data_IF_126648462577
#
_entry.id   IF_126648462577
#
_cell.length_a   1.000
_cell.length_b   1.000
_cell.length_c   1.000
_cell.angle_alpha   90.00
_cell.angle_beta   90.00
_cell.angle_gamma   90.00
#
_symmetry.space_group_name_H-M   'P 1'
#
loop_
_entity.id
_entity.type
_entity.pdbx_description
1 polymer ?
#
# COMPACT_ATOMS: atom_id res chain seq x y z
N UNK A 1 -2.65 -19.31 19.20
CA UNK A 1 -1.98 -18.39 18.64
C UNK A 1 -2.61 -17.68 16.65
N UNK A 2 -3.31 -18.45 16.24
CA UNK A 2 -4.47 -18.11 14.99
C UNK A 2 -4.76 -16.76 15.29
N UNK A 3 -5.57 -16.63 15.90
CA UNK A 3 -6.33 -15.23 16.45
C UNK A 3 -5.37 -13.82 16.37
N UNK A 4 -4.04 -13.99 16.78
CA UNK A 4 -3.17 -12.52 17.32
C UNK A 4 -3.03 -12.34 15.47
N UNK A 5 -2.33 -13.46 14.49
CA UNK A 5 -2.40 -13.23 13.39
C UNK A 5 -3.19 -12.27 12.67
N UNK A 6 -4.76 -12.63 12.34
CA UNK A 6 -5.56 -12.34 11.85
C UNK A 6 -5.77 -10.50 12.17
N UNK A 7 -5.81 -10.49 13.67
CA UNK A 7 -5.69 -9.21 14.38
C UNK A 7 -4.56 -8.47 13.62
N UNK A 8 -3.31 -8.60 13.61
CA UNK A 8 -2.02 -8.03 13.48
C UNK A 8 -1.75 -7.74 11.71
N UNK A 9 -2.87 -8.63 10.78
CA UNK A 9 -2.64 -8.60 9.81
C UNK A 9 -3.81 -7.18 9.15
N UNK A 10 -4.66 -7.36 9.91
CA UNK A 10 -6.15 -6.25 10.02
C UNK A 10 -5.27 -4.82 10.40
N UNK A 11 -4.50 -4.92 11.27
CA UNK A 11 -3.75 -3.32 12.02
C UNK A 11 -2.78 -2.84 10.85
N UNK A 12 -2.47 -4.10 10.26
CA UNK A 12 -1.72 -3.46 9.42
C UNK A 12 -1.99 -2.53 7.63
N UNK A 13 -2.90 -3.52 7.62
CA UNK A 13 -4.08 -3.31 6.66
C UNK A 13 -4.64 -1.68 6.56
N UNK A 14 -4.95 -1.49 8.08
CA UNK A 14 -5.94 -0.28 8.41
C UNK A 14 -4.57 0.98 8.26
N UNK A 15 -3.56 0.65 8.73
CA UNK A 15 -2.87 1.45 8.78
C UNK A 15 -2.08 1.50 7.61
N UNK A 16 -1.82 0.80 6.79
CA UNK A 16 -0.91 1.13 5.09
C UNK A 16 -2.50 2.00 4.54
N UNK A 17 -3.98 1.47 4.48
CA UNK A 17 -4.57 1.72 4.09
C UNK A 17 -5.42 3.36 4.14
N UNK A 18 -5.36 3.57 5.60
CA UNK A 18 -5.30 4.91 6.17
C UNK A 18 -4.23 5.79 5.22
N UNK A 19 -3.25 5.18 5.83
CA UNK A 19 -1.69 6.43 5.08
C UNK A 19 -2.24 6.41 3.42
N UNK A 20 -2.45 5.55 2.96
CA UNK A 20 -2.24 6.25 1.63
C UNK A 20 -3.75 6.71 1.13
N UNK A 21 -4.98 6.26 2.16
CA UNK A 21 -5.71 6.87 1.25
C UNK A 21 -5.64 8.59 1.44
N UNK A 22 -5.14 8.59 3.02
CA UNK A 22 -4.65 10.38 3.22
C UNK A 22 -3.79 11.21 1.82
N UNK A 23 -2.36 10.50 1.58
CA UNK A 23 -1.83 10.43 0.89
C UNK A 23 -1.89 10.50 -0.67
N UNK A 24 -3.12 9.38 -1.06
CA UNK A 24 -3.48 9.84 -2.55
C UNK A 24 -4.89 10.82 -2.39
N UNK A 25 -5.20 10.94 -1.65
CA UNK A 25 -6.26 12.16 -1.83
C UNK A 25 -5.28 13.62 -1.73
N UNK A 26 -4.49 13.69 -0.90
CA UNK A 26 -3.45 14.86 -1.09
C UNK A 26 -3.18 14.96 -2.56
N UNK A 27 -2.67 14.19 -3.46
CA UNK A 27 -2.08 14.04 -4.41
C UNK A 27 -3.53 14.22 -5.66
N UNK A 28 -4.41 13.63 -5.70
CA UNK A 28 -5.70 13.78 -6.41
C UNK A 28 -6.23 15.24 -6.33
N UNK A 29 -6.32 15.80 -5.15
CA UNK A 29 -6.58 17.39 -4.97
C UNK A 29 -5.92 18.31 -5.55
N UNK A 30 -4.60 18.12 -5.15
CA UNK A 30 -3.23 18.65 -5.61
C UNK A 30 -2.43 18.15 -6.60
N UNK A 31 -3.08 17.43 -7.72
CA UNK A 31 -1.44 17.24 -8.65
C UNK A 31 -0.77 17.21 -8.92
N UNK A 32 -0.48 19.03 -8.94
CA UNK A 32 1.43 19.32 -8.63
C UNK A 32 1.96 18.66 -7.56
N UNK A 33 1.46 18.41 -6.08
CA UNK A 33 2.22 17.95 -5.35
C UNK A 33 2.40 19.20 -4.26
N UNK A 34 2.16 20.37 -5.25
CA UNK A 34 2.37 21.04 -3.77
C UNK A 34 2.21 21.70 -2.14
N UNK A 35 0.73 20.70 -2.21
CA UNK A 35 0.15 20.57 -0.97
C UNK A 35 1.23 19.70 0.17
N UNK A 36 2.02 18.60 -0.34
CA UNK A 36 2.66 17.87 -0.45
C UNK A 36 3.88 18.05 -0.11
N UNK A 37 4.33 19.39 -0.52
CA UNK A 37 5.69 19.73 -0.71
C UNK A 37 6.39 18.93 -1.75
N UNK A 38 5.92 18.38 -2.62
CA UNK A 38 6.90 17.21 -3.95
C UNK A 38 6.68 18.19 -5.04
N UNK A 39 8.35 18.39 -5.39
CA UNK A 39 8.68 18.91 -6.45
C UNK A 39 7.70 18.30 -7.86
N UNK A 40 7.44 18.87 -8.70
CA UNK A 40 7.27 17.83 -10.28
C UNK A 40 8.56 17.16 -10.58
N UNK A 41 9.18 17.67 -10.54
CA UNK A 41 10.84 17.77 -11.37
C UNK A 41 11.09 16.15 -10.63
N UNK A 42 10.45 15.37 -9.44
CA UNK A 42 10.56 14.05 -9.42
C UNK A 42 10.04 13.36 -10.53
N UNK A 43 8.86 13.86 -11.16
CA UNK A 43 8.53 13.03 -12.28
C UNK A 43 9.01 13.16 -14.16
N UNK A 44 10.07 13.82 -13.70
CA UNK A 44 10.88 14.41 -15.24
C UNK A 44 11.71 12.67 -15.71
N UNK A 45 11.64 11.81 -14.84
CA UNK A 45 11.99 10.51 -15.34
C UNK A 45 10.43 9.43 -15.25
N UNK A 46 9.74 9.59 -15.12
CA UNK A 46 7.96 9.00 -15.22
C UNK A 46 7.66 9.50 -16.79
N UNK A 47 6.86 8.59 -16.53
CA UNK A 47 6.00 8.53 -17.71
C UNK A 47 4.69 9.59 -17.63
N UNK A 48 4.59 10.20 -16.02
CA UNK A 48 3.75 11.16 -15.53
C UNK A 48 3.81 12.73 -15.43
N UNK A 49 3.13 13.30 -16.46
CA UNK A 49 2.94 14.80 -16.27
C UNK A 49 2.92 15.31 -14.74
N UNK A 50 2.07 14.96 -13.84
CA UNK A 50 1.67 15.52 -12.48
C UNK A 50 1.26 13.78 -12.04
N UNK A 51 1.05 14.31 -10.15
CA UNK A 51 1.37 13.30 -9.49
C UNK A 51 -0.33 12.82 -9.17
N UNK A 52 -1.36 12.92 -10.10
CA UNK A 52 -3.12 12.67 -10.44
C UNK A 52 -2.75 11.11 -10.76
N UNK A 53 -2.04 10.26 -11.74
CA UNK A 53 -1.92 8.99 -11.80
C UNK A 53 -1.37 8.42 -10.52
N UNK A 54 0.20 8.53 -9.66
CA UNK A 54 0.51 8.17 -8.35
C UNK A 54 -1.04 8.10 -7.53
N UNK A 55 -1.26 9.25 -7.09
CA UNK A 55 -2.02 9.77 -6.34
C UNK A 55 -3.82 8.41 -6.47
N UNK A 56 -3.78 8.09 -7.79
CA UNK A 56 -4.97 7.67 -8.32
C UNK A 56 -5.12 5.92 -7.44
N UNK A 57 -3.36 5.83 -8.09
CA UNK A 57 -3.41 4.30 -7.58
C UNK A 57 -3.22 3.77 -6.42
N UNK A 58 -2.50 5.22 -5.23
CA UNK A 58 -2.42 5.09 -3.89
C UNK A 58 -3.58 4.88 -2.98
N UNK A 59 -4.85 5.85 -3.83
CA UNK A 59 -5.83 6.02 -3.52
C UNK A 59 -6.50 4.53 -3.30
N UNK A 60 -6.79 4.15 -4.49
CA UNK A 60 -7.54 3.09 -4.66
C UNK A 60 -7.17 1.50 -4.66
N UNK A 61 -5.79 1.44 -5.03
CA UNK A 61 -5.43 0.19 -4.63
C UNK A 61 -4.81 -0.43 -3.14
N UNK A 62 -3.63 0.75 -3.12
CA UNK A 62 -3.11 0.71 -1.54
C UNK A 62 -4.28 1.36 -0.66
N UNK A 63 -4.58 2.44 -0.39
CA UNK A 63 -5.49 2.65 0.14
C UNK A 63 -7.09 1.75 0.26
N UNK A 64 -7.85 2.01 -0.32
CA UNK A 64 -9.35 1.49 -0.39
C UNK A 64 -8.97 -0.23 -0.27
N UNK A 65 -8.02 -0.96 -1.49
CA UNK A 65 -7.86 -2.10 -1.25
C UNK A 65 -7.13 -2.84 0.30
N UNK A 66 -6.26 -2.00 0.78
CA UNK A 66 -6.18 -2.44 1.77
C UNK A 66 -6.97 -2.45 3.27
N UNK A 67 -7.68 -1.14 2.90
CA UNK A 67 -8.99 -1.12 4.37
C UNK A 67 -10.20 -2.10 3.73
N UNK A 68 -10.07 -2.58 2.81
CA UNK A 68 -11.05 -3.38 2.37
C UNK A 68 -10.79 -4.99 2.68
N UNK A 69 -8.97 -5.17 2.98
CA UNK A 69 -8.36 -6.34 3.34
C UNK A 69 -8.50 -6.26 4.61
N UNK A 70 -8.40 -5.28 5.31
CA UNK A 70 -8.31 -5.21 7.10
C UNK A 70 -9.46 -5.50 7.24
N UNK A 71 -10.86 -4.85 6.58
CA UNK A 71 -12.17 -5.55 6.89
C UNK A 71 -12.43 -6.96 6.92
N UNK A 72 -11.63 -7.71 5.74
CA UNK A 72 -11.87 -9.16 5.79
C UNK A 72 -10.97 -9.99 6.58
N UNK A 73 -9.96 -9.07 7.13
CA UNK A 73 -9.02 -10.11 7.90
C UNK A 73 -9.47 -9.49 9.54
N UNK A 74 -10.15 -8.71 10.19
CA UNK A 74 -10.70 -8.90 10.90
C UNK A 74 -12.24 -8.98 11.17
N UNK A 75 -12.89 -9.61 10.05
CA UNK A 75 -14.15 -10.40 10.20
C UNK A 75 -13.60 -12.16 9.59
N UNK A 76 -12.55 -12.09 9.88
CA UNK A 76 -11.87 -13.30 9.41
C UNK A 76 -12.57 -14.27 8.34
N UNK A 77 -12.51 -13.27 6.92
CA UNK A 77 -12.87 -13.84 5.80
C UNK A 77 -12.14 -14.94 5.46
N UNK A 78 -12.02 -15.86 4.46
CA UNK A 78 -11.77 -16.93 4.05
C UNK A 78 -10.44 -16.39 2.82
N UNK A 79 -10.63 -14.97 2.20
CA UNK A 79 -9.94 -14.95 1.28
C UNK A 79 -8.94 -14.17 1.65
N UNK A 80 -9.25 -13.11 3.15
CA UNK A 80 -8.03 -12.06 3.40
C UNK A 80 -6.86 -12.21 3.30
N UNK A 81 -6.38 -13.42 3.40
CA UNK A 81 -4.56 -14.29 3.15
C UNK A 81 -4.68 -13.60 1.90
N UNK A 82 -5.40 -13.99 1.00
CA UNK A 82 -5.06 -13.99 -0.60
C UNK A 82 -5.04 -12.46 -1.09
N UNK A 83 -5.85 -11.92 -0.55
CA UNK A 83 -6.16 -9.68 -0.64
C UNK A 83 -4.76 -9.10 0.02
N UNK A 84 -4.50 -9.92 1.13
CA UNK A 84 -3.25 -9.49 1.86
C UNK A 84 -2.28 -10.02 1.14
N UNK A 85 -1.74 -10.69 0.67
CA UNK A 85 -0.55 -11.37 -0.32
C UNK A 85 -0.96 -10.78 -1.84
N UNK A 86 -1.63 -10.25 -2.50
CA UNK A 86 -1.65 -9.53 -3.73
C UNK A 86 -1.30 -7.66 -3.66
N UNK A 87 -1.89 -7.06 -2.43
CA UNK A 87 -1.95 -6.08 -2.41
C UNK A 87 -0.40 -5.70 -1.43
N UNK A 88 0.10 -6.68 -0.56
CA UNK A 88 1.55 -6.43 -0.25
C UNK A 88 2.14 -6.61 -1.44
N UNK A 89 2.21 -7.43 -2.28
CA UNK A 89 3.34 -8.04 -3.63
C UNK A 89 2.87 -6.45 -4.41
N UNK A 90 1.53 -6.07 -4.71
CA UNK A 90 1.59 -4.71 -5.50
C UNK A 90 2.13 -3.81 -4.65
N UNK A 91 2.16 -3.78 -3.58
CA UNK A 91 3.12 -2.19 -2.77
C UNK A 91 4.25 -2.07 -3.13
N UNK A 92 5.18 -3.59 -2.83
CA UNK A 92 6.19 -3.86 -2.97
C UNK A 92 6.74 -2.90 -4.59
N UNK A 93 5.70 -3.63 -5.57
CA UNK A 93 6.38 -3.89 -6.78
C UNK A 93 6.02 -2.16 -7.06
N UNK A 94 5.10 -1.10 -6.71
CA UNK A 94 4.87 -0.35 -6.75
C UNK A 94 5.81 0.95 -6.04
N UNK A 95 6.32 0.49 -5.02
CA UNK A 95 7.43 1.42 -4.52
C UNK A 95 8.76 0.86 -5.40
N UNK A 96 9.08 0.15 -5.99
CA UNK A 96 9.97 -0.32 -6.70
C UNK A 96 10.25 0.64 -7.99
N UNK A 97 8.94 0.57 -8.70
CA UNK A 97 8.75 1.37 -9.71
C UNK A 97 9.22 2.72 -9.69
N UNK A 98 8.49 3.29 -8.64
CA UNK A 98 8.58 4.71 -8.04
C UNK A 98 10.35 5.07 -7.85
N UNK A 99 11.08 4.01 -6.92
CA UNK A 99 12.76 3.83 -6.88
C UNK A 99 13.25 4.22 -7.89
N UNK A 100 12.81 3.40 -9.06
CA UNK A 100 13.55 3.42 -10.00
C UNK A 100 13.64 4.58 -11.21
N UNK A 101 12.22 5.32 -11.08
CA UNK A 101 11.72 6.43 -11.99
C UNK A 101 12.27 7.37 -10.88
N UNK A 102 11.71 7.90 -9.87
CA UNK A 102 12.28 8.84 -9.34
C UNK A 102 13.89 9.10 -8.67
N UNK A 103 14.52 8.54 -9.20
CA UNK A 103 16.02 8.35 -9.12
C UNK A 103 16.60 8.39 -7.64
N UNK A 104 15.73 8.03 -6.26
CA UNK A 104 15.87 8.71 -5.14
C UNK A 104 15.23 7.77 -4.42
N UNK A 105 16.04 7.38 -3.02
CA UNK A 105 15.56 6.44 -1.68
C UNK A 105 14.86 7.52 -0.85
N UNK A 106 13.85 7.93 -0.39
CA UNK A 106 13.10 8.45 0.60
C UNK A 106 12.64 7.60 1.55
N UNK A 107 13.19 8.14 3.19
CA UNK A 107 12.90 6.80 3.99
C UNK A 107 11.26 6.50 4.35
N UNK A 108 10.49 6.72 3.47
CA UNK A 108 9.18 6.23 3.27
C UNK A 108 9.32 5.28 2.51
N UNK A 109 10.10 5.29 1.35
CA UNK A 109 10.03 4.20 0.63
C UNK A 109 10.64 2.91 1.44
N UNK A 110 11.48 3.22 2.34
CA UNK A 110 12.02 2.07 3.16
C UNK A 110 10.74 1.83 3.97
N UNK A 111 10.32 2.39 4.83
CA UNK A 111 9.22 2.14 5.13
C UNK A 111 7.83 0.87 4.51
N UNK A 112 7.77 1.57 3.76
CA UNK A 112 6.75 0.90 2.51
C UNK A 112 7.20 -0.22 2.04
N UNK A 113 8.14 -0.72 1.76
CA UNK A 113 8.75 -1.97 0.81
C UNK A 113 8.32 -2.59 1.80
N UNK A 114 9.44 -2.46 3.22
CA UNK A 114 9.18 -2.88 4.52
C UNK A 114 7.73 -3.47 5.22
N UNK A 115 6.61 -2.65 4.90
CA UNK A 115 5.30 -2.76 5.50
C UNK A 115 4.47 -3.86 4.34
N UNK A 116 4.66 -3.79 3.01
CA UNK A 116 4.28 -4.72 2.12
C UNK A 116 4.78 -5.79 1.98
N UNK A 117 6.52 -6.40 2.17
CA UNK A 117 6.86 -7.73 2.55
C UNK A 117 5.73 -8.11 4.00
N UNK A 118 5.87 -7.53 5.09
CA UNK A 118 5.55 -7.64 6.18
C UNK A 118 3.90 -8.10 5.70
N UNK A 119 3.09 -7.40 5.30
CA UNK A 119 1.95 -7.84 4.64
C UNK A 119 1.43 -8.78 3.84
N UNK A 120 2.45 -9.15 2.81
CA UNK A 120 2.89 -10.08 2.20
C UNK A 120 2.68 -11.58 3.03
N UNK A 121 4.03 -11.44 4.14
CA UNK A 121 4.21 -13.35 4.62
C UNK A 121 2.81 -12.93 5.79
N UNK A 122 2.50 -12.50 6.64
CA UNK A 122 0.93 -12.26 7.09
C UNK A 122 0.47 -12.77 6.68
N UNK A 123 -0.27 -12.37 5.18
CA UNK A 123 -1.17 -12.68 4.26
C UNK A 123 -1.03 -14.13 3.74
N UNK A 124 0.62 -14.52 3.90
CA UNK A 124 0.23 -16.04 3.37
C UNK A 124 -0.27 -16.79 4.82
N UNK A 125 0.62 -16.32 5.73
CA UNK A 125 0.61 -17.22 7.32
C UNK A 125 -0.87 -17.35 7.38
N UNK A 126 -2.04 -16.51 7.29
CA UNK A 126 -3.07 -16.26 7.49
C UNK A 126 -3.80 -17.50 6.23
N UNK A 127 -3.49 -17.27 4.91
CA UNK A 127 -3.98 -18.08 3.86
C UNK A 127 -3.66 -19.79 3.98
N UNK A 128 -2.25 -20.04 5.22
CA UNK A 128 -1.96 -21.11 5.55
C UNK A 128 -2.55 -21.92 6.69
N UNK A 129 -3.00 -20.79 7.72
CA UNK A 129 -4.05 -21.12 8.49
C UNK A 129 -5.43 -21.85 8.03
N UNK A 130 -6.15 -21.10 6.84
CA UNK A 130 -7.40 -21.30 6.22
C UNK A 130 -7.26 -22.65 5.48
N UNK A 131 -6.61 -23.27 5.17
CA UNK A 131 -6.69 -24.71 4.10
C UNK A 131 -6.31 -25.55 4.81
N UNK A 132 -5.06 -25.51 6.05
CA UNK A 132 -4.95 -26.58 7.13
C UNK A 132 -6.13 -26.70 7.78
#
# INVERSE_FOLDING_TARGET
MKTRVWTGLGVLQAFIGIGAVAGGLGLMLNPSGGSLGLPLELLEKTPFSTYLVPGLVLFTVNGLGNLAGAGASFTRRRFAGEIAMALGAFLVAWILIQVYWMSGFHWLHWLYLGLGIVEAVLGWSVWRAYRT
#
